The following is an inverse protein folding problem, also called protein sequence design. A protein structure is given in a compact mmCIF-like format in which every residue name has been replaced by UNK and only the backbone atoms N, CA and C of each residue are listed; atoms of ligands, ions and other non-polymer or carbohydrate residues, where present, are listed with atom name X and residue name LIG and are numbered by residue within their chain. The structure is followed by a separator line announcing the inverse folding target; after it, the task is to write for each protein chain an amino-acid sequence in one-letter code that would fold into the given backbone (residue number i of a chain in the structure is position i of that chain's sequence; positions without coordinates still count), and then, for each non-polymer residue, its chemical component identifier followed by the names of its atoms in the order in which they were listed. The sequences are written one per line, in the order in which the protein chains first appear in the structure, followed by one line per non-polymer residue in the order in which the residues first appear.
data_IF_111181475091
#
_entry.id   IF_111181475091
#
_cell.length_a   1.000
_cell.length_b   1.000
_cell.length_c   1.000
_cell.angle_alpha   90.00
_cell.angle_beta   90.00
_cell.angle_gamma   90.00
#
_symmetry.space_group_name_H-M   'P 1'
#
loop_
_entity.id
_entity.type
_entity.pdbx_description
1 polymer ?
#
# COMPACT_ATOMS: atom_id res chain seq x y z
N UNK A 1 4.19 7.15 -18.71
CA UNK A 1 4.61 6.46 -17.66
C UNK A 1 6.00 5.78 -18.17
N UNK A 2 7.17 6.05 -17.40
CA UNK A 2 8.56 5.15 -17.60
C UNK A 2 8.50 3.67 -17.06
N UNK A 3 8.96 2.63 -18.26
CA UNK A 3 8.73 1.85 -17.12
C UNK A 3 9.89 1.70 -16.16
N UNK A 4 9.71 1.54 -14.51
CA UNK A 4 10.73 1.41 -14.01
C UNK A 4 11.24 0.01 -13.51
N UNK A 5 12.49 -0.15 -14.42
CA UNK A 5 13.37 -1.13 -14.57
C UNK A 5 14.13 -1.76 -13.13
N UNK A 6 14.04 -2.72 -12.96
CA UNK A 6 15.24 -3.43 -11.88
C UNK A 6 17.00 -2.76 -12.29
N UNK A 7 17.30 -2.37 -11.82
CA UNK A 7 18.87 -1.72 -11.76
C UNK A 7 20.21 -2.66 -12.43
N UNK A 8 19.94 -4.51 -12.46
CA UNK A 8 20.15 -4.98 -13.17
C UNK A 8 19.53 -5.77 -13.68
N UNK A 9 18.54 -5.28 -14.75
CA UNK A 9 17.87 -5.99 -16.09
C UNK A 9 18.61 -5.79 -16.83
N UNK A 10 18.96 -6.97 -17.79
CA UNK A 10 19.38 -7.02 -18.72
C UNK A 10 18.71 -6.86 -20.08
N UNK A 11 17.37 -7.26 -20.06
CA UNK A 11 16.35 -7.11 -20.95
C UNK A 11 15.73 -6.10 -20.81
N UNK A 12 15.87 -4.82 -20.68
CA UNK A 12 15.65 -3.70 -20.87
C UNK A 12 14.78 -3.12 -22.52
N UNK A 13 13.74 -2.40 -22.13
CA UNK A 13 13.02 -2.12 -23.16
C UNK A 13 13.54 -1.71 -24.43
N UNK A 14 14.88 -0.73 -24.33
CA UNK A 14 15.45 -0.55 -25.49
C UNK A 14 16.42 -1.90 -26.28
N UNK A 15 16.70 -2.63 -25.38
CA UNK A 15 17.68 -3.77 -25.89
C UNK A 15 16.41 -4.74 -26.80
N UNK A 16 15.07 -4.83 -26.11
CA UNK A 16 14.11 -5.74 -26.79
C UNK A 16 13.42 -4.96 -27.87
N UNK A 17 13.60 -3.85 -27.87
CA UNK A 17 13.30 -3.13 -29.58
C UNK A 17 13.96 -3.02 -30.02
N UNK A 18 15.49 -2.93 -29.56
CA UNK A 18 16.68 -3.56 -30.75
C UNK A 18 16.64 -4.94 -31.32
N UNK A 19 16.40 -6.00 -30.58
CA UNK A 19 16.57 -7.38 -31.15
C UNK A 19 15.21 -7.62 -31.99
N UNK A 20 13.40 -6.83 -31.97
CA UNK A 20 12.80 -6.76 -32.49
C UNK A 20 12.96 -6.15 -33.95
N UNK A 21 13.69 -5.14 -34.03
CA UNK A 21 13.95 -4.17 -35.46
C UNK A 21 15.74 -5.16 -36.51
N UNK A 22 16.23 -5.98 -35.41
CA UNK A 22 17.26 -6.70 -36.03
C UNK A 22 16.99 -7.91 -37.27
N UNK A 23 18.11 -7.71 -38.19
CA UNK A 23 18.15 -8.99 -38.78
C UNK A 23 19.04 -9.84 -38.62
N UNK A 24 20.06 -9.81 -37.77
CA UNK A 24 20.95 -10.53 -37.08
C UNK A 24 20.43 -11.75 -37.07
N UNK A 25 21.24 -12.97 -36.78
CA UNK A 25 20.86 -14.20 -36.22
C UNK A 25 20.59 -14.37 -35.22
N UNK A 26 20.12 -15.29 -34.29
CA UNK A 26 19.91 -15.28 -32.76
C UNK A 26 21.04 -15.43 -31.95
N UNK A 27 21.79 -16.52 -32.34
CA UNK A 27 23.13 -16.71 -31.86
C UNK A 27 23.84 -15.38 -31.97
N UNK A 28 23.84 -14.35 -33.07
CA UNK A 28 25.14 -13.06 -32.79
C UNK A 28 24.20 -12.38 -31.99
N UNK A 29 22.93 -12.34 -31.59
CA UNK A 29 22.06 -10.93 -30.80
C UNK A 29 21.83 -11.73 -29.15
N UNK A 30 22.11 -12.67 -29.24
CA UNK A 30 22.30 -13.70 -27.64
C UNK A 30 24.10 -13.44 -27.03
N UNK A 31 24.89 -13.57 -27.97
CA UNK A 31 26.37 -13.11 -27.84
C UNK A 31 26.48 -11.66 -27.45
N UNK A 32 26.08 -10.70 -28.38
CA UNK A 32 25.72 -9.29 -28.42
C UNK A 32 25.48 -8.77 -26.82
N UNK A 33 24.46 -9.27 -26.64
CA UNK A 33 23.40 -8.69 -25.15
C UNK A 33 23.78 -9.77 -24.06
N UNK A 34 24.66 -10.63 -24.37
CA UNK A 34 24.45 -11.60 -22.89
C UNK A 34 23.37 -12.50 -22.12
N UNK A 35 22.73 -12.84 -23.69
CA UNK A 35 21.22 -13.61 -23.07
C UNK A 35 20.92 -14.72 -23.62
N UNK A 36 20.09 -15.70 -23.13
CA UNK A 36 19.54 -16.84 -23.69
C UNK A 36 19.07 -16.59 -25.70
N UNK A 37 19.33 -17.74 -26.14
CA UNK A 37 19.28 -17.57 -27.77
C UNK A 37 17.25 -17.65 -27.33
N UNK A 38 16.92 -18.56 -26.45
CA UNK A 38 15.54 -18.28 -26.28
C UNK A 38 14.79 -17.14 -25.82
N UNK A 39 15.57 -16.05 -25.07
CA UNK A 39 14.48 -14.91 -24.77
C UNK A 39 14.86 -13.65 -26.57
N UNK A 40 15.85 -14.16 -26.87
CA UNK A 40 16.09 -13.56 -28.26
C UNK A 40 15.17 -13.58 -29.05
N UNK A 41 14.93 -15.39 -29.09
CA UNK A 41 14.07 -15.49 -29.95
C UNK A 41 12.54 -15.62 -29.61
N UNK A 42 12.16 -15.36 -28.51
CA UNK A 42 11.15 -14.91 -27.70
C UNK A 42 10.74 -12.99 -27.93
N UNK A 43 11.31 -12.57 -27.79
CA UNK A 43 11.22 -11.37 -28.08
C UNK A 43 11.19 -10.51 -29.68
N UNK A 44 11.58 -10.92 -30.24
CA UNK A 44 11.76 -11.18 -31.72
C UNK A 44 10.16 -11.60 -32.39
N UNK A 45 9.61 -12.08 -31.93
CA UNK A 45 8.42 -12.63 -32.15
C UNK A 45 6.94 -11.89 -31.47
N UNK A 46 7.46 -10.86 -30.26
CA UNK A 46 6.59 -10.12 -29.79
C UNK A 46 6.24 -9.20 -30.31
N UNK A 47 4.85 -8.70 -30.22
CA UNK A 47 4.77 -7.54 -30.97
C UNK A 47 4.92 -6.43 -30.40
N UNK A 48 5.17 -6.87 -28.86
CA UNK A 48 5.40 -5.34 -28.12
C UNK A 48 6.33 -5.70 -26.91
N UNK A 49 7.00 -4.48 -26.86
CA UNK A 49 8.43 -4.80 -25.81
C UNK A 49 8.23 -4.48 -24.77
N UNK A 50 6.75 -4.03 -24.08
CA UNK A 50 6.14 -3.36 -22.99
C UNK A 50 5.71 -4.80 -21.77
N UNK A 51 6.37 -4.71 -20.85
CA UNK A 51 5.76 -5.50 -19.67
C UNK A 51 4.65 -5.67 -20.07
N UNK A 52 3.65 -7.11 -19.37
CA UNK A 52 2.55 -7.22 -19.54
C UNK A 52 1.96 -7.50 -17.74
N UNK A 53 0.79 -7.10 -17.17
CA UNK A 53 0.84 -7.89 -15.78
C UNK A 53 0.98 -8.88 -15.70
N UNK A 54 1.49 -9.56 -14.69
CA UNK A 54 2.04 -10.89 -14.65
C UNK A 54 0.93 -11.38 -13.52
N UNK A 55 -0.20 -11.96 -13.60
CA UNK A 55 -1.25 -12.41 -12.47
C UNK A 55 -2.30 -12.73 -13.26
N UNK A 56 -3.36 -13.36 -12.27
CA UNK A 56 -4.68 -13.13 -12.40
C UNK A 56 -5.41 -12.22 -13.47
N UNK A 57 -6.06 -12.48 -14.57
CA UNK A 57 -6.66 -11.27 -15.38
C UNK A 57 -7.67 -10.86 -14.74
N UNK A 58 -8.12 -11.09 -13.44
CA UNK A 58 -9.02 -10.81 -13.02
C UNK A 58 -8.58 -11.12 -11.59
N UNK A 59 -8.53 -9.60 -10.96
CA UNK A 59 -7.99 -9.91 -9.53
C UNK A 59 -9.13 -10.26 -8.66
N UNK A 60 -8.93 -11.33 -8.10
CA UNK A 60 -10.13 -12.14 -7.10
C UNK A 60 -9.16 -12.19 -5.57
N UNK A 61 -10.08 -12.05 -4.69
CA UNK A 61 -9.54 -12.52 -3.44
C UNK A 61 -9.99 -14.32 -3.45
N UNK A 62 -8.93 -15.20 -3.14
CA UNK A 62 -9.51 -16.56 -2.71
C UNK A 62 -9.38 -16.91 -1.39
N UNK A 63 -9.85 -16.39 -0.39
CA UNK A 63 -10.29 -16.24 0.81
C UNK A 63 -11.54 -15.40 1.36
N UNK A 64 -11.97 -14.30 0.67
CA UNK A 64 -12.81 -13.41 0.62
C UNK A 64 -14.17 -13.93 -0.40
N UNK A 65 -15.41 -13.99 0.23
CA UNK A 65 -16.55 -14.15 -0.99
C UNK A 65 -16.89 -13.00 -1.23
N UNK A 66 -17.86 -12.92 -2.52
CA UNK A 66 -18.23 -11.71 -3.15
C UNK A 66 -18.96 -10.79 -2.15
N UNK A 67 -19.67 -11.59 -1.08
CA UNK A 67 -20.81 -11.07 -0.21
C UNK A 67 -19.73 -10.36 0.94
N UNK A 68 -18.88 -11.00 1.33
CA UNK A 68 -17.58 -10.51 2.58
C UNK A 68 -17.11 -9.30 1.77
N UNK A 69 -16.41 -9.19 0.55
CA UNK A 69 -15.99 -8.25 -0.53
C UNK A 69 -16.89 -6.68 -0.62
N UNK A 70 -18.45 -7.60 -0.57
CA UNK A 70 -19.38 -6.19 -0.66
C UNK A 70 -19.49 -5.74 0.44
N UNK A 71 -19.72 -6.44 1.93
CA UNK A 71 -19.92 -5.89 2.89
C UNK A 71 -18.45 -4.91 3.67
N UNK A 72 -17.11 -5.24 3.28
CA UNK A 72 -16.16 -4.12 3.46
C UNK A 72 -16.40 -2.82 2.67
N UNK A 73 -16.54 -3.25 1.22
CA UNK A 73 -16.24 -2.38 0.37
C UNK A 73 -17.61 -1.11 1.29
N UNK A 74 -18.88 -1.62 1.46
CA UNK A 74 -19.72 -1.36 2.27
C UNK A 74 -19.49 -0.06 3.43
N UNK A 75 -19.01 -1.13 4.18
CA UNK A 75 -18.52 -0.55 5.04
C UNK A 75 -17.26 0.43 5.47
N UNK A 76 -16.20 0.06 4.81
CA UNK A 76 -15.00 0.89 4.05
C UNK A 76 -16.04 2.52 3.46
N UNK A 77 -16.55 2.78 2.90
CA UNK A 77 -17.20 3.32 2.13
C UNK A 77 -18.33 4.62 3.21
N UNK A 78 -18.70 4.29 4.14
CA UNK A 78 -19.43 4.48 4.96
C UNK A 78 -19.17 5.15 6.38
N UNK A 79 -17.81 4.57 7.40
CA UNK A 79 -17.56 4.64 8.30
C UNK A 79 -16.37 5.50 8.14
N UNK A 80 -15.67 5.41 6.49
CA UNK A 80 -14.12 6.52 6.91
C UNK A 80 -13.36 6.26 7.48
N UNK A 81 -13.58 5.02 8.58
CA UNK A 81 -12.24 4.52 9.61
C UNK A 81 -10.82 4.01 9.08
N UNK A 82 -9.64 4.14 9.40
CA UNK A 82 -8.73 3.52 9.13
C UNK A 82 -8.67 2.21 9.06
N UNK A 83 -7.57 1.14 8.27
CA UNK A 83 -7.66 0.13 8.22
C UNK A 83 -7.60 -0.87 9.08
N UNK A 84 -6.87 -0.41 10.30
CA UNK A 84 -7.30 -1.15 11.31
C UNK A 84 -8.13 -1.53 12.16
N UNK A 85 -8.98 -0.36 12.35
CA UNK A 85 -10.32 -0.05 13.01
C UNK A 85 -11.56 -0.65 12.22
N UNK A 86 -11.77 -0.63 11.06
CA UNK A 86 -12.01 -1.59 10.17
C UNK A 86 -12.11 -2.93 10.63
N UNK A 87 -10.76 -3.41 10.83
CA UNK A 87 -10.41 -4.81 10.98
C UNK A 87 -11.15 -5.44 12.06
N UNK A 88 -11.28 -4.40 13.38
CA UNK A 88 -11.80 -4.96 14.47
C UNK A 88 -13.02 -4.64 14.59
N UNK A 89 -14.24 -3.68 13.74
CA UNK A 89 -15.03 -3.91 14.04
C UNK A 89 -15.86 -4.71 12.70
N UNK A 90 -14.89 -5.51 11.63
CA UNK A 90 -15.73 -6.79 10.85
C UNK A 90 -15.52 -7.81 11.23
N UNK A 91 -14.42 -8.25 12.17
CA UNK A 91 -13.69 -9.33 12.54
C UNK A 91 -15.18 -10.33 13.52
N UNK A 92 -16.27 -9.58 13.95
CA UNK A 92 -17.26 -10.37 14.32
C UNK A 92 -17.66 -10.88 13.17
N UNK A 93 -18.35 -10.32 12.34
CA UNK A 93 -18.66 -10.53 11.07
C UNK A 93 -18.21 -11.76 10.20
N UNK A 94 -16.89 -11.44 10.10
CA UNK A 94 -15.77 -12.22 8.97
C UNK A 94 -14.68 -12.97 10.00
N UNK A 95 -14.81 -13.80 10.77
CA UNK A 95 -13.81 -14.19 11.61
C UNK A 95 -12.29 -14.48 10.72
N UNK A 96 -12.50 -14.74 10.15
CA UNK A 96 -11.36 -15.43 8.75
C UNK A 96 -10.27 -13.89 8.24
N UNK A 97 -11.20 -13.00 8.85
CA UNK A 97 -10.46 -11.48 7.79
C UNK A 97 -9.16 -11.48 8.59
N UNK A 98 -8.30 -11.22 8.11
CA UNK A 98 -6.84 -10.87 7.85
C UNK A 98 -6.67 -9.54 7.32
N UNK A 99 -5.87 -8.99 8.37
CA UNK A 99 -5.18 -7.75 7.75
C UNK A 99 -4.82 -7.53 6.54
N UNK A 100 -4.43 -8.36 5.63
CA UNK A 100 -3.88 -8.46 4.49
C UNK A 100 -4.47 -8.64 3.25
N UNK A 101 -5.73 -9.22 3.69
CA UNK A 101 -7.09 -9.62 2.94
C UNK A 101 -7.68 -8.41 2.75
N UNK A 102 -8.30 -7.74 4.24
CA UNK A 102 -8.72 -6.28 4.49
C UNK A 102 -8.29 -5.31 3.61
N UNK A 103 -6.45 -5.23 3.11
CA UNK A 103 -5.55 -4.25 2.94
C UNK A 103 -5.87 -4.51 0.99
N UNK A 104 -6.24 -5.69 0.41
CA UNK A 104 -5.79 -5.75 -0.92
C UNK A 104 -7.59 -5.67 -1.22
N UNK A 105 -8.57 -5.98 -0.62
CA UNK A 105 -9.30 -5.78 -0.91
C UNK A 105 -9.94 -4.06 -1.44
N UNK A 106 -10.02 -3.07 -0.47
CA UNK A 106 -10.13 -1.57 -0.62
C UNK A 106 -9.21 -1.43 -2.06
N UNK A 107 -8.31 -1.64 -1.86
CA UNK A 107 -6.99 -1.55 -3.28
C UNK A 107 -7.57 -1.82 -4.61
N UNK A 108 -8.18 -3.22 -4.71
CA UNK A 108 -8.86 -4.01 -5.76
C UNK A 108 -9.85 -2.95 -5.83
N UNK A 109 -10.71 -2.24 -5.39
CA UNK A 109 -12.08 -1.57 -5.66
C UNK A 109 -11.33 0.17 -5.74
N UNK A 110 -10.40 0.27 -5.97
CA UNK A 110 -10.00 1.88 -6.12
C UNK A 110 -10.40 2.92 -4.54
N UNK A 111 -11.28 2.18 -3.40
CA UNK A 111 -10.73 2.97 -2.48
C UNK A 111 -10.37 2.53 -1.57
N UNK A 112 -9.35 2.33 -1.56
CA UNK A 112 -8.07 2.33 -0.24
C UNK A 112 -7.52 3.54 0.15
N UNK A 113 -7.28 4.76 -0.61
CA UNK A 113 -7.46 6.38 0.16
C UNK A 113 -8.59 6.77 0.67
N UNK A 114 -9.09 7.24 1.63
CA UNK A 114 -10.37 7.53 2.38
C UNK A 114 -10.39 8.95 1.67
N UNK A 115 -11.84 9.18 0.84
CA UNK A 115 -11.75 10.50 0.05
C UNK A 115 -11.73 12.13 1.29
N UNK A 116 -11.16 12.75 0.80
CA UNK A 116 -10.92 13.96 1.21
C UNK A 116 -12.20 14.69 1.72
N UNK A 117 -12.61 14.66 3.10
CA UNK A 117 -13.57 15.15 3.45
C UNK A 117 -13.64 16.56 2.81
N UNK A 118 -13.97 17.40 1.81
CA UNK A 118 -14.73 18.72 1.62
C UNK A 118 -15.26 19.67 2.10
N UNK A 119 -14.88 19.75 3.53
CA UNK A 119 -15.99 20.70 4.05
C UNK A 119 -15.76 21.33 5.76
N UNK A 120 -14.35 20.51 5.92
CA UNK A 120 -14.01 20.23 7.75
C UNK A 120 -13.19 20.36 8.18
N UNK A 121 -11.85 20.83 7.20
CA UNK A 121 -10.47 21.28 8.04
C UNK A 121 -10.43 22.45 8.17
N UNK A 122 -10.22 22.46 9.27
CA UNK A 122 -10.01 24.05 9.44
C UNK A 122 -8.24 23.98 9.32
N UNK A 123 -8.47 25.37 8.83
CA UNK A 123 -6.94 25.75 8.43
C UNK A 123 -5.80 25.13 9.13
N UNK A 124 -5.08 24.54 8.46
CA UNK A 124 -4.03 23.76 9.46
C UNK A 124 -3.22 24.51 10.36
N UNK A 125 -3.27 25.12 11.46
CA UNK A 125 -2.84 25.79 12.44
C UNK A 125 -1.53 25.00 12.54
N UNK A 126 -0.45 26.02 12.91
CA UNK A 126 1.17 25.11 13.37
C UNK A 126 0.63 25.30 15.11
N UNK A 127 1.14 23.79 15.81
CA UNK A 127 1.54 24.01 16.96
C UNK A 127 2.12 25.20 17.94
N UNK A 128 1.65 26.04 18.42
CA UNK A 128 1.75 26.94 19.32
C UNK A 128 3.80 26.44 19.93
N UNK A 129 4.64 27.42 19.63
CA UNK A 129 5.89 27.41 19.86
C UNK A 129 6.03 27.92 21.41
N UNK A 130 6.92 26.57 22.01
CA UNK A 130 6.91 26.39 23.58
C UNK A 130 8.60 26.22 23.91
N UNK A 131 8.69 26.80 24.86
CA UNK A 131 10.31 26.82 25.56
C UNK A 131 10.57 24.96 25.77
N UNK A 132 11.29 24.56 25.53
CA UNK A 132 12.20 23.16 26.09
C UNK A 132 11.34 22.70 27.49
N UNK A 133 10.52 21.96 27.51
CA UNK A 133 9.79 21.44 29.18
C UNK A 133 8.77 21.37 28.60
N UNK A 134 7.77 21.68 27.98
CA UNK A 134 6.31 21.45 27.48
C UNK A 134 5.89 20.11 26.82
N UNK A 135 5.02 19.48 26.73
CA UNK A 135 5.00 18.28 26.48
C UNK A 135 3.20 18.67 25.85
N UNK A 136 2.96 18.51 24.80
CA UNK A 136 1.07 18.43 24.27
C UNK A 136 0.83 16.94 24.17
N UNK A 137 -0.36 16.45 24.77
CA UNK A 137 -0.92 15.92 24.97
C UNK A 137 -2.75 15.79 24.36
N UNK A 138 -3.11 15.61 23.18
CA UNK A 138 -4.23 15.50 22.46
C UNK A 138 -4.86 14.04 22.96
N UNK A 139 -6.14 14.11 24.34
CA UNK A 139 -6.92 13.32 23.98
C UNK A 139 -8.17 13.35 23.23
N UNK A 140 -8.40 12.28 23.11
CA UNK A 140 -9.78 12.22 22.11
C UNK A 140 -10.44 11.19 22.91
N UNK A 141 -12.09 11.26 23.37
CA UNK A 141 -12.95 10.45 23.33
C UNK A 141 -13.27 10.27 22.85
N UNK A 142 -14.06 8.64 22.40
CA UNK A 142 -15.39 7.90 21.57
C UNK A 142 -16.10 7.88 22.27
N UNK A 143 -17.32 8.33 22.62
CA UNK A 143 -18.78 7.75 23.03
C UNK A 143 -19.31 6.65 22.52
N UNK A 144 -20.06 5.64 22.63
CA UNK A 144 -20.63 4.67 21.52
C UNK A 144 -22.32 4.79 21.91
N UNK A 145 -22.96 4.36 21.24
CA UNK A 145 -24.71 4.78 21.67
C UNK A 145 -25.33 3.93 22.73
N UNK A 146 -24.44 3.48 22.67
CA UNK A 146 -24.86 2.04 24.30
C UNK A 146 -24.56 3.09 25.67
N UNK A 147 -24.08 4.68 25.62
CA UNK A 147 -23.73 5.72 27.10
C UNK A 147 -22.37 4.81 28.34
N UNK A 148 -21.72 3.89 27.41
CA UNK A 148 -21.09 3.05 27.92
C UNK A 148 -20.00 3.38 27.52
N UNK A 149 -18.79 4.17 28.48
CA UNK A 149 -17.38 4.22 27.73
C UNK A 149 -16.73 3.01 27.80
N UNK A 150 -16.59 2.57 27.21
CA UNK A 150 -15.64 1.25 26.83
C UNK A 150 -14.03 2.24 26.69
N UNK A 151 -13.29 2.10 27.91
CA UNK A 151 -11.80 2.50 28.03
C UNK A 151 -11.47 1.56 27.54
N UNK A 152 -10.76 1.91 26.39
CA UNK A 152 -8.78 1.62 26.22
C UNK A 152 -8.53 1.73 24.88
N UNK A 153 -8.14 2.68 24.26
CA UNK A 153 -7.51 3.01 23.26
C UNK A 153 -6.82 4.45 23.29
N UNK A 154 -6.03 4.76 24.05
CA UNK A 154 -4.91 6.07 24.19
C UNK A 154 -3.96 5.56 22.84
N UNK A 155 -4.98 5.88 21.67
CA UNK A 155 -4.04 6.75 20.22
C UNK A 155 -3.13 7.69 20.94
N UNK A 156 -1.94 7.08 21.38
CA UNK A 156 -0.68 8.49 21.32
C UNK A 156 -0.38 8.74 20.25
N UNK A 157 -0.78 9.80 19.21
CA UNK A 157 0.28 10.16 18.62
C UNK A 157 1.25 11.33 18.79
N UNK A 158 2.59 10.82 19.29
CA UNK A 158 3.67 11.11 19.95
C UNK A 158 4.15 11.73 18.22
N UNK A 159 4.11 13.20 18.29
CA UNK A 159 4.67 13.63 17.24
C UNK A 159 6.41 14.27 17.79
N UNK A 160 7.10 13.64 17.85
CA UNK A 160 8.43 13.76 18.29
C UNK A 160 9.54 15.00 17.40
N UNK A 161 9.35 16.20 17.70
CA UNK A 161 10.23 16.85 17.37
C UNK A 161 11.11 16.90 17.87
N UNK A 162 12.42 16.59 16.90
CA UNK A 162 13.80 15.96 17.03
C UNK A 162 14.87 15.31 17.77
N UNK A 163 15.65 14.30 17.11
CA UNK A 163 16.24 13.47 17.28
C UNK A 163 17.02 13.24 18.67
N UNK A 164 17.04 13.81 20.02
CA UNK A 164 17.77 13.72 20.57
C UNK A 164 17.13 12.92 22.11
N UNK A 165 16.40 11.63 21.78
CA UNK A 165 15.62 11.24 22.91
C UNK A 165 15.54 9.75 22.62
N UNK A 166 16.64 8.97 21.52
CA UNK A 166 16.38 7.64 20.67
C UNK A 166 16.97 6.93 22.24
N UNK A 167 18.14 7.70 23.47
CA UNK A 167 19.23 6.92 24.65
C UNK A 167 17.55 6.49 25.37
N UNK A 168 16.90 7.08 25.26
CA UNK A 168 16.17 6.95 27.19
C UNK A 168 14.66 5.81 27.15
N UNK A 169 14.89 5.17 26.05
CA UNK A 169 13.63 4.26 25.62
C UNK A 169 14.10 3.34 26.20
N UNK A 170 15.07 2.47 26.16
CA UNK A 170 15.87 1.32 26.77
C UNK A 170 15.67 0.92 27.65
N UNK A 171 15.49 1.84 29.03
CA UNK A 171 15.16 1.57 30.63
C UNK A 171 14.18 1.50 31.12
N UNK A 172 12.73 1.32 30.38
CA UNK A 172 11.75 1.50 30.43
C UNK A 172 11.47 -0.24 30.57
N UNK A 173 12.09 -0.93 29.61
CA UNK A 173 12.05 -2.41 29.47
C UNK A 173 12.65 -3.35 29.71
N UNK A 174 13.47 -3.39 31.00
CA UNK A 174 14.37 -4.37 32.02
C UNK A 174 13.23 -4.38 33.03
#
# INVERSE_FOLDING_TARGET
MGQVLHGSATTTAAVRRAIQHSQESLRGLAKRYGINQKTVAKWKKRRSVADLPTGPREPRSTVLSTGEEAIIVAFRRHTLLPLDDCLYALQPTIPHLSRSSLHRCPQRHGISRLPDIEGDKEPKKRFKSYPIGYFHIDIAEVQTAEGKPSLDTSLIVAALSNEAVTTRVQAWLA
#
